data_IF_054885014306
#
_entry.id   IF_054885014306
#
_cell.length_a   1.000
_cell.length_b   1.000
_cell.length_c   1.000
_cell.angle_alpha   90.00
_cell.angle_beta   90.00
_cell.angle_gamma   90.00
#
_symmetry.space_group_name_H-M   'P 1'
#
loop_
_entity.id
_entity.type
_entity.pdbx_description
1 polymer ?
#
# COMPACT_ATOMS: atom_id res chain seq x y z
N UNK A 1 -6.60 -23.94 4.52
CA UNK A 1 -6.08 -21.62 4.38
C UNK A 1 -6.66 -21.56 3.18
N UNK A 2 -7.95 -21.00 2.75
CA UNK A 2 -8.53 -20.53 1.06
C UNK A 2 -7.18 -19.27 1.00
N UNK A 3 -7.48 -19.31 -0.40
CA UNK A 3 -6.65 -17.98 -0.91
C UNK A 3 -6.92 -16.81 -0.21
N UNK A 4 -7.56 -16.30 0.04
CA UNK A 4 -8.23 -14.97 0.99
C UNK A 4 -7.16 -14.98 2.36
N UNK A 5 -7.53 -16.07 3.04
CA UNK A 5 -7.17 -16.31 4.21
C UNK A 5 -5.16 -16.44 3.81
N UNK A 6 -5.00 -17.08 2.60
CA UNK A 6 -3.25 -16.52 2.83
C UNK A 6 -2.73 -15.53 2.01
N UNK A 7 -3.82 -14.88 1.21
CA UNK A 7 -3.07 -13.49 1.29
C UNK A 7 -3.27 -12.39 2.08
N UNK A 8 -4.10 -12.36 3.00
CA UNK A 8 -4.16 -12.15 4.40
C UNK A 8 -3.03 -12.08 5.44
N UNK A 9 -2.33 -13.49 5.62
CA UNK A 9 -1.16 -13.42 6.39
C UNK A 9 -0.06 -13.03 5.39
N UNK A 10 -0.02 -12.39 4.23
CA UNK A 10 1.08 -12.53 3.55
C UNK A 10 1.06 -10.96 3.90
N UNK A 11 -0.32 -10.60 3.39
CA UNK A 11 -0.38 -9.01 3.82
C UNK A 11 0.15 -8.70 5.35
N UNK A 12 -0.16 -9.02 6.07
CA UNK A 12 0.54 -9.23 7.12
C UNK A 12 1.74 -9.19 8.06
N UNK A 13 2.56 -10.33 7.09
CA UNK A 13 3.66 -10.10 7.48
C UNK A 13 4.51 -9.35 6.64
N UNK A 14 3.94 -8.52 6.05
CA UNK A 14 4.69 -7.34 4.84
C UNK A 14 4.20 -6.39 5.30
N UNK A 15 3.84 -6.11 6.57
CA UNK A 15 3.62 -4.76 7.14
C UNK A 15 4.17 -4.16 7.75
N UNK A 16 5.15 -2.58 7.72
CA UNK A 16 6.09 -2.43 8.04
C UNK A 16 4.66 -0.79 9.11
N UNK A 17 4.98 -0.69 10.18
CA UNK A 17 4.17 0.29 10.61
C UNK A 17 5.27 1.82 10.47
N UNK A 18 4.61 2.70 10.01
CA UNK A 18 5.05 3.84 10.06
C UNK A 18 4.66 4.92 10.91
N UNK A 19 3.67 5.54 10.80
CA UNK A 19 3.16 6.07 12.13
C UNK A 19 1.94 5.49 12.73
N UNK A 20 1.76 5.15 13.74
CA UNK A 20 0.11 4.49 14.39
C UNK A 20 -0.48 3.79 13.57
N UNK A 21 -1.22 4.09 12.88
CA UNK A 21 -2.23 2.95 12.34
C UNK A 21 -1.68 3.11 10.84
N UNK A 22 -0.71 4.06 9.93
CA UNK A 22 -0.41 3.97 9.09
C UNK A 22 0.66 3.22 8.66
N UNK A 23 0.48 2.42 7.40
CA UNK A 23 1.55 1.42 7.38
C UNK A 23 2.10 1.38 6.05
N UNK A 24 3.25 0.87 5.48
CA UNK A 24 3.92 0.53 4.55
C UNK A 24 3.72 -1.12 3.91
N UNK A 25 2.98 -1.30 3.06
CA UNK A 25 2.86 -3.03 2.74
C UNK A 25 2.90 -3.24 1.12
N UNK A 26 3.45 -4.40 1.15
CA UNK A 26 3.70 -5.10 0.20
C UNK A 26 2.66 -5.38 -0.91
N UNK A 27 2.03 -4.84 -1.77
CA UNK A 27 0.71 -5.48 -2.80
C UNK A 27 0.96 -6.22 -3.56
N UNK A 28 2.41 -6.51 -4.37
CA UNK A 28 2.95 -7.23 -5.51
C UNK A 28 4.42 -7.67 -4.64
N UNK A 29 4.66 -8.84 -5.80
CA UNK A 29 6.39 -9.60 -5.83
C UNK A 29 6.31 -10.18 -6.98
N UNK A 30 6.58 -9.69 -8.09
CA UNK A 30 6.30 -10.05 -9.32
C UNK A 30 8.02 -10.42 -9.94
N UNK A 31 8.70 -11.20 -10.37
CA UNK A 31 10.03 -11.66 -10.99
C UNK A 31 10.80 -10.86 -10.82
N UNK A 32 11.17 -10.95 -9.03
CA UNK A 32 11.95 -10.24 -8.20
C UNK A 32 11.63 -8.51 -7.48
N UNK A 33 10.96 -8.18 -8.09
CA UNK A 33 10.31 -6.73 -8.42
C UNK A 33 9.20 -6.45 -7.45
N UNK A 34 9.19 -6.26 -6.23
CA UNK A 34 8.36 -5.44 -5.11
C UNK A 34 8.13 -4.47 -5.00
N UNK A 35 6.09 -4.17 -5.29
CA UNK A 35 5.47 -2.96 -4.97
C UNK A 35 4.88 -2.75 -4.01
N UNK A 36 5.18 -1.43 -3.37
CA UNK A 36 4.78 -1.40 -1.76
C UNK A 36 3.30 -0.43 -1.71
N UNK A 37 2.98 0.02 -0.92
CA UNK A 37 1.63 0.99 -0.60
C UNK A 37 1.50 1.69 0.65
N UNK A 38 1.54 2.39 0.74
CA UNK A 38 1.20 3.26 2.29
C UNK A 38 0.01 3.13 2.23
N UNK A 39 -0.27 2.79 3.13
CA UNK A 39 -2.32 2.38 4.05
C UNK A 39 -2.49 2.79 5.11
N UNK A 40 -4.05 3.61 5.12
CA UNK A 40 -4.46 3.77 6.58
C UNK A 40 -5.71 2.82 6.91
N UNK A 41 -4.60 1.97 7.75
CA UNK A 41 -5.42 0.55 8.20
C UNK A 41 -6.47 0.87 9.21
N UNK A 42 -7.49 2.10 9.79
CA UNK A 42 -8.34 2.57 10.56
C UNK A 42 -9.35 2.75 9.44
N UNK A 43 -9.18 3.48 8.38
CA UNK A 43 -10.05 4.04 7.73
C UNK A 43 -9.84 3.28 6.05
N UNK A 44 -9.44 2.19 6.17
CA UNK A 44 -9.22 1.55 5.37
C UNK A 44 -8.90 1.97 3.93
N UNK A 45 -7.83 3.36 4.03
CA UNK A 45 -7.04 3.73 2.74
C UNK A 45 -6.13 3.51 2.31
N UNK A 46 -5.80 4.03 1.05
CA UNK A 46 -4.70 3.91 0.19
C UNK A 46 -4.27 5.74 -0.16
N UNK A 47 -2.51 5.76 -0.09
CA UNK A 47 -2.25 6.62 -0.26
C UNK A 47 -2.07 6.78 -1.91
N UNK A 48 -2.27 7.56 -2.83
CA UNK A 48 -1.99 7.69 -4.04
C UNK A 48 -0.54 9.03 -4.15
N UNK A 49 -0.35 8.50 -5.74
CA UNK A 49 0.71 9.40 -5.71
C UNK A 49 0.72 11.05 -6.20
N UNK A 50 -1.03 11.31 -5.88
CA UNK A 50 -1.25 12.61 -6.03
C UNK A 50 -1.12 13.62 -4.27
N UNK A 51 -0.95 12.75 -3.07
CA UNK A 51 -0.60 12.59 -1.98
C UNK A 51 -2.35 12.78 -1.61
N UNK A 52 -2.92 11.97 -2.02
CA UNK A 52 -4.83 11.97 -1.72
C UNK A 52 -4.83 10.77 -0.91
N UNK A 53 -5.15 10.47 -0.13
CA UNK A 53 -5.94 9.66 0.53
C UNK A 53 -7.20 8.80 -0.62
N UNK A 54 -7.29 7.62 -0.44
CA UNK A 54 -8.68 7.21 -1.92
C UNK A 54 -8.70 5.68 -1.00
N UNK A 55 -10.07 5.06 -0.94
CA UNK A 55 -10.73 3.86 -0.73
C UNK A 55 -9.97 2.86 -0.61
N UNK A 56 -9.57 2.10 -0.17
CA UNK A 56 -8.67 0.62 -0.90
C UNK A 56 -9.69 0.01 -1.37
N UNK A 57 -9.28 -0.27 -2.71
CA UNK A 57 -10.47 -1.38 -3.79
C UNK A 57 -10.56 -3.05 -3.27
N UNK A 58 -11.70 -3.16 -3.06
CA UNK A 58 -12.01 -4.65 -2.65
C UNK A 58 -10.79 -5.71 -3.23
N UNK A 59 -10.65 -6.81 -2.96
CA UNK A 59 -9.48 -7.58 -2.79
C UNK A 59 -9.41 -8.73 -4.26
N UNK A 60 -10.63 -8.45 -4.60
CA UNK A 60 -10.97 -9.26 -6.05
C UNK A 60 -11.06 -8.70 -7.62
N UNK A 61 -10.15 -9.34 -8.50
CA UNK A 61 -9.90 -9.10 -9.85
C UNK A 61 -9.30 -7.63 -10.50
N UNK A 62 -10.01 -6.56 -9.96
CA UNK A 62 -9.55 -4.77 -10.42
C UNK A 62 -8.08 -4.49 -9.72
N UNK A 63 -7.95 -5.53 -8.92
CA UNK A 63 -6.72 -4.59 -7.86
C UNK A 63 -5.10 -4.64 -8.70
N UNK A 64 -5.68 -5.06 -10.13
CA UNK A 64 -4.51 -5.41 -11.10
C UNK A 64 -4.06 -3.77 -11.44
N UNK A 65 -4.50 -3.41 -12.17
CA UNK A 65 -4.87 -2.80 -13.73
C UNK A 65 -4.89 -0.78 -13.09
N UNK A 66 -5.79 -0.46 -12.08
CA UNK A 66 -5.54 1.12 -11.28
C UNK A 66 -4.85 1.12 -10.32
N UNK A 67 -4.57 0.39 -10.12
CA UNK A 67 -3.41 0.11 -8.70
C UNK A 67 -2.05 -0.19 -9.00
N UNK A 68 -1.66 -0.50 -10.16
CA UNK A 68 0.08 -0.73 -10.84
C UNK A 68 0.41 0.75 -10.92
N UNK A 69 -0.84 1.84 -11.20
CA UNK A 69 0.17 3.28 -11.56
C UNK A 69 0.29 4.00 -10.51
N UNK A 70 -0.93 4.35 -9.52
CA UNK A 70 -0.72 5.56 -8.58
C UNK A 70 -0.97 5.11 -6.97
N UNK A 71 -0.48 4.36 -7.10
CA UNK A 71 -0.40 3.93 -4.95
C UNK A 71 0.47 2.41 -4.62
N UNK A 72 1.16 1.94 -6.15
CA UNK A 72 1.86 0.79 -6.23
C UNK A 72 3.69 1.34 -6.54
N UNK A 73 4.29 1.52 -5.64
CA UNK A 73 6.08 2.25 -6.08
C UNK A 73 6.72 1.19 -5.40
N UNK A 74 8.17 1.27 -5.97
CA UNK A 74 8.95 0.42 -5.27
C UNK A 74 9.41 1.05 -3.93
N UNK A 75 10.00 0.35 -2.80
CA UNK A 75 10.39 0.62 -1.36
C UNK A 75 10.59 2.28 -1.19
N UNK A 76 11.60 2.31 -2.14
CA UNK A 76 12.57 4.04 -1.96
C UNK A 76 11.68 5.22 -2.45
N UNK A 77 10.93 5.01 -3.51
CA UNK A 77 9.76 5.62 -3.72
C UNK A 77 8.81 6.00 -3.44
N UNK A 78 8.13 4.67 -2.05
CA UNK A 78 7.24 4.84 -1.14
C UNK A 78 7.95 5.64 0.55
N UNK A 79 8.44 5.10 0.44
CA UNK A 79 8.91 6.36 2.01
C UNK A 79 9.28 7.34 1.19
N UNK A 80 9.92 8.31 0.47
CA UNK A 80 9.75 9.29 -0.08
C UNK A 80 8.58 9.99 -0.06
N UNK A 81 7.33 9.61 -0.74
CA UNK A 81 6.81 9.99 -1.01
C UNK A 81 5.47 10.22 0.85
N UNK A 82 5.97 8.97 1.60
CA UNK A 82 5.47 9.29 3.35
C UNK A 82 6.31 10.74 3.86
N UNK A 83 7.53 10.81 3.62
CA UNK A 83 8.41 11.95 3.99
C UNK A 83 7.55 13.41 3.22
N UNK A 84 7.19 13.37 2.11
CA UNK A 84 6.64 14.28 0.92
C UNK A 84 5.42 14.66 1.86
N UNK A 85 4.48 13.70 2.00
CA UNK A 85 3.12 13.51 2.94
C UNK A 85 3.37 14.43 4.47
N UNK A 86 4.27 13.94 5.40
CA UNK A 86 4.24 14.54 6.18
C UNK A 86 4.98 16.31 6.17
N UNK A 87 5.71 16.49 4.80
CA UNK A 87 5.99 18.04 5.35
C UNK A 87 4.66 18.55 4.75
N UNK A 88 3.92 18.01 3.33
CA UNK A 88 2.99 18.74 3.18
C UNK A 88 1.62 19.26 3.56
N UNK A 89 1.12 18.06 4.24
CA UNK A 89 0.33 18.13 5.55
C UNK A 89 0.57 18.84 6.68
N UNK A 90 1.83 19.85 6.95
CA UNK A 90 1.47 20.99 7.95
C UNK A 90 1.12 21.78 7.89
#
# INVERSE_FOLDING_TARGET
>A
MSVEEKANWFDKALKFALDGKIHLIMKSNKGGTAKWAIIDSEKNLVLNSNLEWEPEPPRAKDRDDSFLMRSRFDFDTAITLYEQLKTYAA
#
